data_IF_240656188752
#
_entry.id   IF_240656188752
#
_cell.length_a   1.000
_cell.length_b   1.000
_cell.length_c   1.000
_cell.angle_alpha   90.00
_cell.angle_beta   90.00
_cell.angle_gamma   90.00
#
_symmetry.space_group_name_H-M   'P 1'
#
loop_
_entity.id
_entity.type
_entity.pdbx_description
1 polymer ?
#
# COMPACT_ATOMS: atom_id res chain seq x y z
N UNK A 1 18.80 -25.15 51.33
CA UNK A 1 18.56 -25.58 50.37
C UNK A 1 18.55 -24.31 49.65
N UNK A 2 19.45 -23.55 49.08
CA UNK A 2 19.19 -22.67 47.73
C UNK A 2 17.86 -22.70 47.01
N UNK A 3 17.00 -21.36 46.96
CA UNK A 3 15.97 -21.69 46.55
C UNK A 3 15.98 -21.58 44.60
N UNK A 4 16.41 -22.63 44.01
CA UNK A 4 17.07 -22.85 42.66
C UNK A 4 15.65 -23.02 42.00
N UNK A 5 14.21 -23.28 42.64
CA UNK A 5 13.11 -23.00 41.98
C UNK A 5 12.20 -22.01 41.81
N UNK A 6 12.79 -20.56 42.42
CA UNK A 6 12.42 -19.37 42.92
C UNK A 6 13.43 -18.92 40.94
N UNK A 7 14.80 -18.96 41.43
CA UNK A 7 15.45 -18.93 40.26
C UNK A 7 15.36 -18.96 38.95
N UNK A 8 14.47 -20.32 38.88
CA UNK A 8 14.24 -21.26 37.46
C UNK A 8 12.70 -20.18 37.31
N UNK A 9 11.68 -19.92 38.09
CA UNK A 9 10.64 -19.41 37.70
C UNK A 9 11.09 -17.71 37.34
N UNK A 10 11.77 -17.22 38.19
CA UNK A 10 11.97 -15.40 37.81
C UNK A 10 12.90 -15.34 36.52
N UNK A 11 13.40 -16.36 36.32
CA UNK A 11 14.34 -16.78 34.45
C UNK A 11 13.08 -16.93 33.53
N UNK A 12 12.55 -17.87 33.87
CA UNK A 12 11.03 -17.93 32.44
C UNK A 12 10.02 -17.13 32.98
N UNK A 13 10.06 -16.47 33.85
CA UNK A 13 8.94 -14.65 33.75
C UNK A 13 10.09 -13.80 32.71
N UNK A 14 11.10 -13.54 32.69
CA UNK A 14 11.96 -12.30 32.40
C UNK A 14 12.04 -12.67 30.51
N UNK A 15 12.16 -14.57 30.29
CA UNK A 15 12.11 -14.91 28.94
C UNK A 15 10.86 -14.32 28.11
N UNK A 16 9.89 -14.81 29.34
CA UNK A 16 8.28 -14.71 28.85
C UNK A 16 7.86 -13.10 28.09
N UNK A 17 8.05 -12.33 29.27
CA UNK A 17 8.31 -11.03 29.02
C UNK A 17 9.32 -10.18 27.37
N UNK A 18 10.30 -11.26 27.54
CA UNK A 18 11.17 -10.74 26.60
C UNK A 18 10.20 -10.75 25.29
N UNK A 19 9.94 -12.11 25.44
CA UNK A 19 9.13 -12.75 23.95
C UNK A 19 7.73 -11.97 23.58
N UNK A 20 7.34 -11.32 24.21
CA UNK A 20 6.27 -10.77 24.32
C UNK A 20 6.45 -9.08 23.88
N UNK A 21 7.60 -8.67 24.57
CA UNK A 21 7.88 -7.26 23.52
C UNK A 21 8.43 -7.51 22.81
N UNK A 22 8.59 -8.96 21.80
CA UNK A 22 9.18 -9.13 20.29
C UNK A 22 8.34 -9.15 19.93
N UNK A 23 6.95 -9.91 20.08
CA UNK A 23 6.23 -10.07 20.02
C UNK A 23 5.48 -8.97 18.71
N UNK A 24 4.90 -8.30 20.53
CA UNK A 24 4.57 -6.81 20.11
C UNK A 24 4.99 -5.84 19.10
N UNK A 25 6.88 -5.70 19.02
CA UNK A 25 7.26 -4.84 17.99
C UNK A 25 7.06 -5.69 16.76
N UNK A 26 7.12 -7.15 16.49
CA UNK A 26 6.83 -6.99 15.23
C UNK A 26 5.24 -7.05 14.08
N UNK A 27 4.39 -6.67 15.25
CA UNK A 27 2.74 -6.72 14.78
C UNK A 27 2.56 -5.01 14.48
N UNK A 28 3.06 -4.52 15.07
CA UNK A 28 3.20 -2.85 14.66
C UNK A 28 4.10 -2.85 13.55
N UNK A 29 5.35 -3.29 12.88
CA UNK A 29 5.67 -3.32 11.94
C UNK A 29 4.97 -4.49 11.34
N UNK A 30 4.17 -5.57 11.15
CA UNK A 30 3.14 -6.28 9.94
C UNK A 30 2.48 -5.38 9.53
N UNK A 31 1.87 -4.60 10.79
CA UNK A 31 0.31 -3.32 10.39
C UNK A 31 0.73 -2.31 9.40
N UNK A 32 2.07 -1.78 9.61
CA UNK A 32 2.74 -0.74 8.76
C UNK A 32 2.96 -0.83 7.85
N UNK A 33 2.85 -2.28 7.35
CA UNK A 33 3.70 -2.77 6.27
C UNK A 33 2.50 -2.93 5.58
N UNK A 34 1.56 -3.62 5.88
CA UNK A 34 0.37 -3.78 5.43
C UNK A 34 -0.64 -2.57 5.10
N UNK A 35 -0.39 -1.69 6.13
CA UNK A 35 -0.66 -0.32 5.43
C UNK A 35 -0.14 0.69 3.96
N UNK A 36 0.87 0.26 4.17
CA UNK A 36 1.92 0.59 3.08
C UNK A 36 1.56 -0.23 1.65
N UNK A 37 1.21 -1.45 1.61
CA UNK A 37 0.35 -2.27 0.81
C UNK A 37 -0.56 -1.53 -0.12
N UNK A 38 -1.16 -1.68 1.28
CA UNK A 38 -2.69 -1.17 0.85
C UNK A 38 -2.85 0.21 -0.05
N UNK A 39 -2.13 1.63 0.65
CA UNK A 39 -1.79 2.77 0.21
C UNK A 39 -1.08 2.43 -1.69
N UNK A 40 0.00 1.87 -1.79
CA UNK A 40 0.35 1.32 -3.03
C UNK A 40 -0.70 0.77 -4.33
N UNK A 41 -1.46 -0.53 -3.25
CA UNK A 41 -2.69 -0.59 -4.18
C UNK A 41 -3.53 0.58 -4.58
N UNK A 42 -3.78 0.68 -3.91
CA UNK A 42 -5.47 2.40 -3.82
C UNK A 42 -4.26 3.14 -4.78
N UNK A 43 -3.26 3.66 -5.00
CA UNK A 43 -2.80 4.76 -5.69
C UNK A 43 -3.21 5.07 -7.18
N UNK A 44 -2.89 3.96 -7.83
CA UNK A 44 -3.60 3.86 -9.21
C UNK A 44 -4.99 3.93 -9.87
N UNK A 45 -5.68 3.82 -8.97
CA UNK A 45 -7.28 3.70 -8.93
C UNK A 45 -7.97 5.21 -8.27
N UNK A 46 -7.15 5.95 -7.26
CA UNK A 46 -7.06 7.22 -6.68
C UNK A 46 -7.00 8.30 -7.97
N UNK A 47 -5.60 7.70 -8.40
CA UNK A 47 -4.65 9.01 -9.74
C UNK A 47 -6.05 9.15 -10.18
N UNK A 48 -6.09 7.93 -11.01
CA UNK A 48 -7.13 7.74 -12.03
C UNK A 48 -8.63 8.86 -11.85
N UNK A 49 -9.10 8.48 -10.72
CA UNK A 49 -10.77 9.53 -10.80
C UNK A 49 -10.10 10.73 -10.70
N UNK A 50 -8.81 10.88 -9.60
CA UNK A 50 -8.63 12.49 -10.01
C UNK A 50 -8.09 13.40 -10.71
N UNK A 51 -7.35 12.33 -11.87
CA UNK A 51 -7.10 12.77 -12.84
C UNK A 51 -8.93 12.77 -13.95
N UNK A 52 -9.23 12.17 -14.21
CA UNK A 52 -10.69 12.19 -14.27
C UNK A 52 -11.44 13.56 -14.27
N UNK A 53 -11.90 14.19 -13.05
CA UNK A 53 -12.40 15.02 -12.05
C UNK A 53 -11.82 16.27 -12.65
N UNK A 54 -10.42 16.45 -12.51
CA UNK A 54 -9.68 17.38 -12.72
C UNK A 54 -9.98 17.73 -14.58
N UNK A 55 -9.61 16.80 -15.28
CA UNK A 55 -10.00 16.78 -16.72
C UNK A 55 -11.51 17.36 -17.08
N UNK A 56 -12.63 16.74 -16.07
CA UNK A 56 -14.04 17.16 -16.23
C UNK A 56 -14.10 18.82 -15.64
N UNK A 57 -12.76 19.57 -15.34
CA UNK A 57 -13.08 20.93 -14.88
C UNK A 57 -12.49 21.32 -13.53
N UNK A 58 -12.84 20.04 -13.19
CA UNK A 58 -12.89 20.23 -11.07
C UNK A 58 -11.39 21.44 -11.09
N UNK A 59 -11.36 22.26 -9.89
CA UNK A 59 -11.09 23.08 -8.90
C UNK A 59 -10.13 21.33 -8.35
N UNK A 60 -8.72 21.27 -7.97
CA UNK A 60 -8.00 19.88 -7.05
C UNK A 60 -8.91 20.25 -6.18
N UNK A 61 -9.36 21.30 -5.29
CA UNK A 61 -10.17 21.25 -4.04
C UNK A 61 -11.16 20.60 -3.80
N UNK A 62 -11.84 20.81 -5.16
CA UNK A 62 -13.09 19.79 -5.35
C UNK A 62 -13.30 18.05 -5.69
N UNK A 63 -12.18 18.13 -6.50
CA UNK A 63 -11.56 16.79 -6.79
C UNK A 63 -11.47 16.44 -5.65
N UNK A 64 -10.80 16.32 -4.41
CA UNK A 64 -10.59 15.73 -3.55
C UNK A 64 -11.98 15.62 -2.56
N UNK A 65 -12.92 17.01 -2.31
CA UNK A 65 -13.97 16.59 -2.09
C UNK A 65 -15.01 15.35 -2.22
N UNK A 66 -15.25 15.82 -3.90
CA UNK A 66 -15.80 14.55 -4.46
C UNK A 66 -15.61 13.05 -4.02
N UNK A 67 -14.10 12.68 -4.43
CA UNK A 67 -13.71 11.41 -3.80
C UNK A 67 -13.63 11.22 -2.30
N UNK A 68 -13.99 12.01 -1.54
CA UNK A 68 -13.92 11.93 -0.21
C UNK A 68 -15.46 11.95 0.23
N UNK A 69 -16.34 12.24 -0.28
CA UNK A 69 -17.92 12.21 -0.60
C UNK A 69 -18.53 10.37 -0.88
N UNK A 70 -18.19 10.52 -1.99
CA UNK A 70 -17.96 8.88 -2.95
C UNK A 70 -17.73 8.23 -1.82
N UNK A 71 -16.51 8.22 -1.49
CA UNK A 71 -16.27 7.54 -0.63
C UNK A 71 -17.00 6.90 0.92
N UNK A 72 -17.51 8.60 1.40
CA UNK A 72 -18.34 8.13 2.37
C UNK A 72 -19.22 7.18 1.93
N UNK A 73 -20.06 7.62 0.58
CA UNK A 73 -21.31 6.62 0.51
C UNK A 73 -21.40 5.18 0.39
N UNK A 74 -19.80 5.52 0.06
CA UNK A 74 -19.31 3.83 -0.39
C UNK A 74 -18.87 2.92 0.90
N UNK A 75 -18.45 3.38 2.26
CA UNK A 75 -17.92 3.00 2.92
C UNK A 75 -18.33 1.81 3.45
N UNK A 76 -17.60 0.70 2.70
CA UNK A 76 -17.85 -0.75 3.28
C UNK A 76 -16.68 -1.33 4.17
N UNK A 77 -17.58 -2.35 5.01
CA UNK A 77 -16.55 -2.84 5.94
C UNK A 77 -15.14 -2.63 6.25
N UNK A 78 -14.47 -2.15 4.94
CA UNK A 78 -12.99 -2.26 5.10
C UNK A 78 -12.47 -0.76 4.57
N UNK A 79 -11.80 -0.22 5.81
CA UNK A 79 -11.37 1.04 5.30
C UNK A 79 -10.17 0.97 4.56
N UNK A 80 -10.32 1.74 3.53
CA UNK A 80 -8.99 2.11 2.71
C UNK A 80 -8.11 3.25 2.84
N UNK A 81 -7.03 3.02 3.23
CA UNK A 81 -5.94 4.23 3.93
C UNK A 81 -6.31 5.61 2.67
N UNK A 82 -5.82 4.97 2.04
CA UNK A 82 -5.78 6.59 0.93
C UNK A 82 -6.70 7.05 0.71
N UNK A 83 -8.00 6.78 0.43
CA UNK A 83 -9.68 7.51 0.89
C UNK A 83 -9.26 8.26 2.32
N UNK A 84 -9.51 7.61 3.44
CA UNK A 84 -9.12 7.68 4.18
C UNK A 84 -8.20 9.34 5.10
N UNK A 85 -6.80 9.02 4.50
CA UNK A 85 -5.93 10.55 4.40
C UNK A 85 -6.80 11.66 3.36
N UNK A 86 -7.60 11.46 2.35
CA UNK A 86 -8.06 12.37 1.52
C UNK A 86 -9.39 12.93 2.55
N UNK A 87 -9.92 11.81 3.31
CA UNK A 87 -10.83 13.08 3.87
C UNK A 87 -10.04 13.55 5.03
N UNK A 88 -8.81 13.10 5.31
CA UNK A 88 -8.51 14.16 6.34
C UNK A 88 -7.87 15.42 5.96
N UNK A 89 -7.42 15.40 4.66
CA UNK A 89 -7.11 16.78 3.65
C UNK A 89 -8.40 17.55 3.75
N UNK A 90 -9.37 16.89 3.08
CA UNK A 90 -10.80 17.55 3.08
C UNK A 90 -11.16 18.44 4.96
N UNK A 91 -11.21 17.94 5.95
CA UNK A 91 -11.36 18.22 7.01
C UNK A 91 -10.04 18.85 7.56
N UNK A 92 -8.88 18.94 7.31
CA UNK A 92 -7.80 20.62 7.50
C UNK A 92 -8.28 21.80 6.38
N UNK A 93 -8.91 21.36 5.45
CA UNK A 93 -9.10 22.23 4.35
C UNK A 93 -10.29 23.10 5.39
N UNK A 94 -11.23 22.44 5.49
CA UNK A 94 -12.25 22.63 6.18
C UNK A 94 -11.86 23.41 7.54
N UNK A 95 -10.88 23.10 8.41
CA UNK A 95 -11.07 23.92 9.38
C UNK A 95 -9.82 24.77 9.20
N UNK A 96 -9.40 25.22 7.82
CA UNK A 96 -8.93 27.05 7.83
C UNK A 96 -7.49 26.56 7.74
N UNK A 97 -7.05 24.96 7.28
CA UNK A 97 -5.61 24.89 7.07
C UNK A 97 -5.08 25.37 5.01
N UNK A 98 -4.44 26.02 4.79
CA UNK A 98 -4.04 25.89 3.72
C UNK A 98 -3.52 25.11 2.59
N UNK A 99 -4.23 25.24 1.29
CA UNK A 99 -4.33 23.86 0.72
C UNK A 99 -3.26 23.19 0.20
N UNK A 100 -2.20 24.43 0.52
CA UNK A 100 -0.51 23.74 0.40
C UNK A 100 0.33 22.93 1.15
N UNK A 101 -0.70 23.83 2.96
CA UNK A 101 -0.20 22.90 3.81
C UNK A 101 -0.95 21.26 3.96
N UNK A 102 -2.19 21.33 3.50
CA UNK A 102 -2.92 20.30 3.84
C UNK A 102 -2.35 19.13 2.62
N UNK A 103 -2.04 19.57 1.49
CA UNK A 103 -1.27 18.44 0.67
C UNK A 103 -0.30 18.17 1.05
N UNK A 104 1.40 19.12 1.42
CA UNK A 104 1.82 18.45 2.16
C UNK A 104 2.01 17.58 3.18
N UNK A 105 1.15 17.80 4.29
CA UNK A 105 0.88 16.87 5.12
C UNK A 105 0.23 15.64 4.57
N UNK A 106 -0.67 15.57 3.68
CA UNK A 106 -1.06 14.18 3.11
C UNK A 106 0.03 13.09 2.42
N UNK A 107 0.93 13.95 2.07
CA UNK A 107 2.76 13.21 1.39
C UNK A 107 2.83 12.93 2.21
N UNK A 108 3.17 13.01 3.33
CA UNK A 108 3.56 13.07 4.93
C UNK A 108 3.20 11.67 5.56
N UNK A 109 1.87 11.94 5.62
CA UNK A 109 0.99 10.71 6.35
C UNK A 109 0.79 9.50 5.58
N UNK A 110 1.03 9.77 4.24
CA UNK A 110 1.09 8.49 3.24
C UNK A 110 2.41 7.68 3.17
N UNK A 111 3.64 8.48 3.44
CA UNK A 111 5.16 8.10 3.84
C UNK A 111 5.55 7.72 2.24
N UNK A 112 4.79 7.18 1.49
CA UNK A 112 4.89 6.49 -0.36
C UNK A 112 5.54 7.92 -0.66
N UNK A 113 6.71 7.68 -1.24
CA UNK A 113 7.19 8.28 -2.35
C UNK A 113 6.49 8.70 -3.67
N UNK A 114 5.55 7.86 -4.15
CA UNK A 114 4.16 7.98 -5.04
C UNK A 114 3.52 9.46 -5.06
N UNK A 115 2.85 9.10 -3.63
CA UNK A 115 2.17 10.32 -2.68
C UNK A 115 2.85 11.49 -2.50
N UNK A 116 3.62 11.12 -2.10
CA UNK A 116 4.85 12.85 -1.93
C UNK A 116 4.90 13.81 -3.25
N UNK A 117 5.09 12.73 -4.20
CA UNK A 117 5.27 13.48 -5.47
C UNK A 117 4.09 13.90 -6.33
N UNK A 118 3.01 13.19 -5.67
CA UNK A 118 1.60 13.43 -5.99
C UNK A 118 1.20 15.01 -5.40
N UNK A 119 1.56 15.10 -4.08
CA UNK A 119 1.47 15.84 -3.24
C UNK A 119 1.92 17.11 -3.91
N UNK A 120 3.09 16.86 -4.35
CA UNK A 120 4.35 18.18 -4.95
C UNK A 120 3.95 18.65 -6.21
N UNK A 121 3.00 18.02 -6.81
CA UNK A 121 2.38 18.34 -8.01
C UNK A 121 1.17 19.33 -7.67
N UNK A 122 0.84 18.68 -6.72
CA UNK A 122 -0.50 19.71 -6.13
C UNK A 122 -0.19 20.92 -6.26
N UNK A 123 0.85 21.10 -5.10
CA UNK A 123 1.47 21.92 -4.41
C UNK A 123 1.78 23.35 -5.83
N UNK A 124 2.60 22.73 -6.54
CA UNK A 124 2.82 23.35 -7.55
C UNK A 124 1.84 24.30 -8.83
N UNK A 125 0.97 23.44 -8.98
CA UNK A 125 -0.60 23.71 -9.88
C UNK A 125 -0.88 25.18 -8.84
N UNK A 126 -0.80 25.07 -7.68
CA UNK A 126 -1.57 26.20 -7.02
C UNK A 126 -1.22 26.86 -7.50
N UNK A 127 0.41 27.25 -7.34
CA UNK A 127 1.14 28.28 -7.94
C UNK A 127 1.42 28.84 -9.59
N UNK A 128 0.72 27.46 -10.21
CA UNK A 128 1.16 27.60 -11.97
C UNK A 128 0.32 27.63 -13.13
N UNK A 129 -1.28 27.22 -12.48
CA UNK A 129 -2.56 27.12 -12.86
C UNK A 129 -2.68 25.71 -13.38
N UNK A 130 -3.97 25.21 -14.18
CA UNK A 130 -4.59 23.98 -14.18
C UNK A 130 -3.97 23.13 -15.89
N UNK A 131 -3.72 23.61 -16.40
CA UNK A 131 -3.76 23.10 -17.71
C UNK A 131 -2.60 22.32 -17.53
N UNK A 132 -1.27 22.72 -17.19
CA UNK A 132 -0.09 21.52 -17.10
C UNK A 132 -0.40 20.67 -16.07
N UNK A 133 -0.92 20.58 -15.32
CA UNK A 133 -1.39 19.52 -14.52
C UNK A 133 -2.19 18.26 -15.16
N UNK A 134 -2.77 18.44 -15.97
CA UNK A 134 -3.66 17.52 -16.61
C UNK A 134 -2.94 16.67 -17.34
N UNK A 135 -1.66 17.08 -18.31
CA UNK A 135 -1.15 16.43 -18.65
C UNK A 135 0.35 15.40 -17.69
N UNK A 136 0.40 16.32 -17.02
CA UNK A 136 1.32 15.49 -15.77
C UNK A 136 0.79 14.23 -14.90
N UNK A 137 -0.74 14.80 -14.44
CA UNK A 137 -1.77 13.71 -14.08
C UNK A 137 -1.62 12.42 -14.78
N UNK A 138 -2.06 12.81 -16.13
CA UNK A 138 -2.14 11.66 -17.12
C UNK A 138 -1.10 10.65 -17.05
N UNK A 139 0.28 11.53 -17.29
CA UNK A 139 1.12 10.68 -17.29
C UNK A 139 1.70 9.35 -15.85
N UNK A 140 1.40 10.14 -14.81
CA UNK A 140 1.60 9.25 -13.54
C UNK A 140 0.53 8.74 -13.14
N UNK A 141 -0.78 8.73 -13.81
CA UNK A 141 -1.69 7.66 -14.12
C UNK A 141 -1.73 6.49 -14.83
N UNK A 142 -1.01 6.73 -16.29
CA UNK A 142 -0.31 5.76 -16.97
C UNK A 142 0.64 5.02 -16.60
N UNK A 143 1.66 5.60 -16.08
CA UNK A 143 2.84 4.99 -15.45
C UNK A 143 2.62 4.19 -14.11
N UNK A 144 1.47 4.14 -13.82
CA UNK A 144 0.72 4.02 -11.87
C UNK A 144 -0.12 2.45 -12.60
N UNK A 145 -0.54 2.30 -13.47
CA UNK A 145 -1.28 1.66 -14.33
C UNK A 145 -0.78 0.44 -14.49
N UNK A 146 0.47 0.54 -15.50
CA UNK A 146 1.38 -0.31 -16.09
C UNK A 146 2.28 -0.97 -14.78
N UNK A 147 2.59 -0.14 -13.92
CA UNK A 147 3.44 -0.76 -12.48
C UNK A 147 2.32 -1.85 -12.16
N UNK A 148 1.03 -1.83 -11.73
CA UNK A 148 0.09 -2.46 -11.27
C UNK A 148 -0.18 -3.65 -12.29
N UNK A 149 0.23 -3.82 -13.42
CA UNK A 149 0.14 -4.62 -14.95
C UNK A 149 1.36 -5.78 -14.58
N UNK A 150 2.17 -4.65 -14.47
CA UNK A 150 3.28 -5.41 -14.08
C UNK A 150 3.95 -6.28 -12.56
N UNK A 151 3.34 -5.82 -11.80
CA UNK A 151 3.29 -6.62 -10.39
C UNK A 151 2.11 -7.31 -10.48
N UNK A 152 0.99 -7.71 -11.61
CA UNK A 152 0.39 -8.63 -11.16
C UNK A 152 0.60 -9.60 -12.11
N UNK A 153 1.63 -9.24 -13.27
CA UNK A 153 1.89 -10.43 -14.16
C UNK A 153 3.34 -11.22 -13.65
N UNK A 154 4.16 -10.29 -12.92
CA UNK A 154 5.66 -11.05 -12.23
C UNK A 154 4.48 -12.26 -10.85
N UNK A 155 3.68 -11.43 -10.51
CA UNK A 155 2.68 -12.73 -9.22
C UNK A 155 2.48 -13.88 -10.04
N UNK A 156 1.89 -13.61 -11.62
CA UNK A 156 1.48 -14.75 -12.22
C UNK A 156 2.48 -15.45 -12.72
N UNK A 157 3.23 -14.99 -13.08
CA UNK A 157 4.69 -16.23 -13.37
C UNK A 157 5.35 -16.58 -12.68
N UNK A 158 5.63 -16.19 -11.33
CA UNK A 158 6.03 -16.85 -9.91
C UNK A 158 5.14 -17.61 -9.34
N UNK A 159 3.58 -17.34 -9.82
CA UNK A 159 2.66 -19.02 -9.86
C UNK A 159 2.96 -19.82 -10.90
N UNK A 160 3.41 -19.58 -12.13
CA UNK A 160 3.34 -20.34 -13.12
C UNK A 160 4.64 -21.15 -12.91
N UNK A 161 6.31 -20.75 -12.37
CA UNK A 161 7.04 -21.36 -11.98
C UNK A 161 7.03 -22.64 -10.78
N UNK A 162 6.17 -21.99 -9.61
CA UNK A 162 5.67 -22.90 -8.51
C UNK A 162 5.33 -24.19 -8.71
N UNK A 163 4.59 -24.34 -10.34
CA UNK A 163 3.95 -25.20 -11.10
C UNK A 163 4.85 -25.93 -11.40
N UNK A 164 5.81 -25.83 -11.99
CA UNK A 164 6.36 -26.71 -12.98
C UNK A 164 7.57 -27.61 -11.76
N UNK A 165 7.82 -27.59 -10.24
CA UNK A 165 8.56 -28.14 -9.67
C UNK A 165 7.74 -29.48 -9.17
N UNK A 166 6.59 -29.64 -9.26
CA UNK A 166 6.00 -30.56 -9.12
C UNK A 166 5.85 -31.70 -10.13
N UNK A 167 5.98 -31.00 -11.29
CA UNK A 167 6.00 -31.49 -12.88
C UNK A 167 7.42 -31.84 -13.27
N UNK A 168 8.41 -31.94 -12.82
CA UNK A 168 9.54 -32.23 -12.97
C UNK A 168 10.04 -33.07 -11.85
N UNK A 169 9.64 -32.88 -10.45
CA UNK A 169 9.40 -34.20 -9.46
C UNK A 169 8.92 -35.18 -9.92
N UNK A 170 7.86 -35.29 -10.81
CA UNK A 170 6.89 -36.44 -11.45
C UNK A 170 7.73 -37.22 -12.91
N UNK A 171 8.30 -36.51 -13.51
CA UNK A 171 9.27 -36.87 -14.03
C UNK A 171 10.38 -37.43 -14.14
N UNK A 172 11.17 -37.21 -13.03
CA UNK A 172 12.44 -37.99 -12.45
C UNK A 172 11.72 -39.16 -11.69
N UNK A 173 10.71 -39.46 -11.41
CA UNK A 173 9.95 -40.45 -10.55
C UNK A 173 9.73 -41.23 -11.44
N UNK A 174 9.05 -40.98 -12.66
CA UNK A 174 8.80 -41.97 -13.59
C UNK A 174 9.80 -42.46 -14.52
N UNK A 175 10.71 -41.98 -14.90
CA UNK A 175 11.97 -42.05 -15.37
C UNK A 175 12.97 -42.99 -14.79
N UNK A 176 12.81 -43.37 -13.45
CA UNK A 176 13.28 -43.97 -12.27
C UNK A 176 12.94 -44.81 -12.07
N UNK A 177 11.21 -44.91 -12.35
CA UNK A 177 10.57 -46.56 -12.76
C UNK A 177 10.68 -46.96 -13.74
N UNK A 178 11.20 -46.32 -14.96
CA UNK A 178 11.64 -47.28 -16.09
C UNK A 178 12.81 -47.65 -16.37
N UNK A 179 13.92 -47.05 -15.79
CA UNK A 179 15.02 -47.60 -15.88
C UNK A 179 15.26 -48.79 -14.56
N UNK A 180 14.19 -49.31 -13.30
CA UNK A 180 14.59 -50.35 -12.76
C UNK A 180 14.36 -52.13 -13.69
N UNK A 181 13.35 -52.06 -14.45
CA UNK A 181 12.96 -52.89 -15.21
C UNK A 181 14.05 -52.99 -16.55
N UNK A 182 14.68 -52.29 -16.76
CA UNK A 182 15.77 -52.06 -18.27
C UNK A 182 17.26 -52.80 -17.47
N UNK A 183 17.66 -52.51 -16.61
CA UNK A 183 18.86 -53.47 -16.07
C UNK A 183 18.24 -54.66 -15.49
#
# INVERSE_FOLDING_TARGET
>A
PADTSGMFLTGLFLIAAMAILVMKGREEQVQLQKRYEELLMDYPGLIMKFTLLVQAGMTVRKAFQKISLDYGRKRKRNPRPAYEEIRIVCYEMESGVSESEAYRRFGERCGQAKYKTFATLLIQNLQKGSRQMADMLERESTEAWEERKRKARVLGEAAATKLLVPMIMMLIVVMAIVMIPAF
#
